data_IF_151567277450
#
_entry.id   IF_151567277450
#
_cell.length_a   1.000
_cell.length_b   1.000
_cell.length_c   1.000
_cell.angle_alpha   90.00
_cell.angle_beta   90.00
_cell.angle_gamma   90.00
#
_symmetry.space_group_name_H-M   'P 1'
#
loop_
_entity.id
_entity.type
_entity.pdbx_description
1 polymer ?
#
# COMPACT_ATOMS: atom_id res chain seq x y z
N UNK A 1 -21.25 -49.56 -44.50
CA UNK A 1 -21.19 -49.59 -42.89
C UNK A 1 -20.11 -48.87 -42.21
N UNK A 2 -19.17 -47.65 -43.03
CA UNK A 2 -19.63 -46.08 -43.10
C UNK A 2 -18.99 -45.92 -41.58
N UNK A 3 -17.69 -45.97 -40.96
CA UNK A 3 -16.77 -45.02 -40.10
C UNK A 3 -17.32 -43.77 -40.41
N UNK A 4 -17.69 -43.38 -38.52
CA UNK A 4 -17.96 -41.90 -38.66
C UNK A 4 -16.60 -40.91 -38.23
N UNK A 5 -16.07 -40.14 -38.78
CA UNK A 5 -14.76 -39.28 -38.22
C UNK A 5 -15.44 -38.80 -37.17
N UNK A 6 -13.93 -38.69 -36.36
CA UNK A 6 -13.73 -38.09 -35.24
C UNK A 6 -14.08 -36.11 -35.30
N UNK A 7 -14.78 -35.95 -33.70
CA UNK A 7 -14.98 -34.56 -33.62
C UNK A 7 -13.98 -33.55 -33.66
N UNK A 8 -14.06 -32.81 -34.69
CA UNK A 8 -12.55 -31.26 -34.62
C UNK A 8 -12.74 -30.63 -33.71
N UNK A 9 -11.57 -29.56 -33.76
CA UNK A 9 -11.64 -28.58 -32.58
C UNK A 9 -12.85 -27.94 -32.82
N UNK A 10 -13.78 -27.57 -31.46
CA UNK A 10 -13.96 -26.42 -30.92
C UNK A 10 -13.61 -24.97 -30.84
N UNK A 11 -14.02 -24.54 -32.43
CA UNK A 11 -13.56 -23.15 -32.17
C UNK A 11 -14.76 -22.28 -30.77
N UNK A 12 -13.90 -21.16 -30.42
CA UNK A 12 -14.35 -20.59 -29.56
C UNK A 12 -15.51 -19.48 -30.21
N UNK A 13 -16.34 -19.26 -28.94
CA UNK A 13 -17.97 -18.53 -29.14
C UNK A 13 -17.85 -17.77 -28.59
N UNK A 14 -17.62 -16.51 -29.45
CA UNK A 14 -17.60 -14.89 -29.20
C UNK A 14 -18.76 -14.52 -28.85
N UNK A 15 -18.49 -13.97 -27.52
CA UNK A 15 -18.99 -13.14 -26.87
C UNK A 15 -19.53 -13.10 -25.17
N UNK A 16 -18.63 -12.85 -24.89
CA UNK A 16 -18.41 -12.67 -23.17
C UNK A 16 -17.53 -11.19 -22.43
N UNK A 17 -16.22 -11.05 -23.60
CA UNK A 17 -15.41 -9.84 -23.28
C UNK A 17 -15.61 -8.62 -22.95
N UNK A 18 -17.27 -8.12 -23.86
CA UNK A 18 -17.58 -6.75 -23.95
C UNK A 18 -18.11 -5.87 -22.08
N UNK A 19 -18.52 -7.21 -21.51
CA UNK A 19 -18.83 -6.51 -20.28
C UNK A 19 -18.18 -6.27 -19.13
N UNK A 20 -17.06 -6.63 -19.45
CA UNK A 20 -15.73 -6.39 -18.02
C UNK A 20 -14.94 -5.04 -18.32
N UNK A 21 -15.25 -4.48 -19.63
CA UNK A 21 -14.06 -3.29 -19.91
C UNK A 21 -14.70 -2.15 -19.80
N UNK A 22 -15.74 -2.19 -19.36
CA UNK A 22 -16.86 -1.20 -19.06
C UNK A 22 -17.41 -0.29 -17.42
N UNK A 23 -17.10 -1.36 -16.60
CA UNK A 23 -17.40 -1.02 -15.27
C UNK A 23 -15.75 -0.67 -14.57
N UNK A 24 -14.74 -0.63 -15.04
CA UNK A 24 -13.51 -0.28 -14.80
C UNK A 24 -12.84 1.08 -15.32
N UNK A 25 -13.87 1.72 -16.07
CA UNK A 25 -13.51 2.93 -16.68
C UNK A 25 -14.02 4.31 -15.91
N UNK A 26 -15.30 3.71 -15.06
CA UNK A 26 -15.71 4.64 -14.50
C UNK A 26 -15.75 5.47 -12.93
N UNK A 27 -14.97 4.47 -12.56
CA UNK A 27 -14.92 5.04 -10.75
C UNK A 27 -13.29 5.91 -11.21
N UNK A 28 -12.29 5.94 -11.47
CA UNK A 28 -11.25 6.92 -12.24
C UNK A 28 -11.29 8.57 -12.30
N UNK A 29 -12.14 8.58 -12.92
CA UNK A 29 -12.70 9.94 -13.27
C UNK A 29 -13.14 10.58 -11.66
N UNK A 30 -12.50 11.30 -10.85
CA UNK A 30 -13.16 12.07 -9.37
C UNK A 30 -12.30 12.21 -9.05
N UNK A 31 -11.28 11.42 -8.65
CA UNK A 31 -10.83 11.01 -7.61
C UNK A 31 -8.84 11.98 -7.01
N UNK A 32 -8.73 13.07 -6.60
CA UNK A 32 -7.17 13.45 -6.41
C UNK A 32 -6.83 12.80 -5.59
N UNK A 33 -5.71 11.44 -6.03
CA UNK A 33 -4.40 10.91 -5.05
C UNK A 33 -3.29 11.86 -5.32
N UNK A 34 -2.23 11.79 -4.32
CA UNK A 34 -0.82 12.22 -4.02
C UNK A 34 -0.41 11.47 -5.71
N UNK A 35 -0.41 10.59 -6.28
CA UNK A 35 0.15 10.23 -7.26
C UNK A 35 -0.66 10.87 -8.49
N UNK A 36 -1.62 11.61 -8.68
CA UNK A 36 -2.25 11.55 -9.71
C UNK A 36 -1.41 13.27 -10.15
N UNK A 37 -0.88 14.34 -8.91
CA UNK A 37 -0.55 15.72 -9.49
C UNK A 37 0.88 15.33 -10.24
N UNK A 38 1.64 14.60 -11.17
CA UNK A 38 2.75 14.17 -11.54
C UNK A 38 2.70 14.86 -12.92
N UNK A 39 1.22 14.92 -13.39
CA UNK A 39 1.33 14.98 -14.90
C UNK A 39 1.21 15.89 -15.73
N UNK A 40 1.35 17.40 -15.21
CA UNK A 40 1.45 18.70 -16.17
C UNK A 40 2.27 19.08 -16.96
N UNK A 41 3.74 18.74 -16.17
CA UNK A 41 4.96 19.98 -16.23
C UNK A 41 6.14 19.13 -16.43
N UNK A 42 6.16 17.85 -15.86
CA UNK A 42 7.58 17.36 -15.86
C UNK A 42 7.82 16.17 -17.09
N UNK A 43 9.48 16.16 -17.31
CA UNK A 43 9.55 15.90 -18.36
C UNK A 43 9.58 14.01 -18.27
N UNK A 44 8.76 13.36 -19.04
CA UNK A 44 8.47 12.09 -18.93
C UNK A 44 9.42 11.31 -18.88
N UNK A 45 9.79 10.65 -17.59
CA UNK A 45 10.80 9.93 -17.88
C UNK A 45 10.20 8.35 -18.88
N UNK A 46 10.71 8.04 -19.98
CA UNK A 46 10.75 6.69 -20.94
C UNK A 46 10.36 5.76 -20.03
N UNK A 47 10.71 5.84 -18.84
CA UNK A 47 10.43 4.43 -18.10
C UNK A 47 8.64 3.48 -18.07
N UNK A 48 9.02 2.13 -18.81
CA UNK A 48 7.36 2.26 -18.57
C UNK A 48 6.78 1.98 -17.10
N UNK A 49 5.27 2.65 -17.36
CA UNK A 49 4.49 2.28 -16.10
C UNK A 49 4.11 1.07 -15.49
N UNK A 50 3.75 0.85 -14.60
CA UNK A 50 3.75 -0.95 -13.70
C UNK A 50 2.33 -1.33 -14.95
N UNK A 51 2.91 -2.55 -14.77
CA UNK A 51 1.59 -3.24 -16.11
C UNK A 51 1.03 -4.79 -15.38
N UNK A 52 -0.27 -4.76 -15.00
CA UNK A 52 -0.98 -5.77 -15.31
C UNK A 52 -1.19 -6.82 -15.96
N UNK A 53 -0.76 -8.38 -15.41
CA UNK A 53 -1.60 -9.56 -16.35
C UNK A 53 -2.16 -10.45 -15.25
N UNK A 54 -3.16 -11.04 -16.17
CA UNK A 54 -3.85 -11.74 -15.92
C UNK A 54 -3.39 -13.43 -15.53
N UNK A 55 -3.76 -14.24 -14.40
CA UNK A 55 -2.55 -15.33 -14.23
C UNK A 55 -3.72 -16.43 -14.02
N UNK A 56 -3.47 -17.54 -14.41
CA UNK A 56 -4.45 -18.91 -13.79
C UNK A 56 -3.84 -19.28 -12.51
N UNK A 57 -4.99 -19.63 -11.75
CA UNK A 57 -4.10 -20.06 -10.61
C UNK A 57 -5.62 -21.23 -10.00
N UNK A 58 -4.76 -22.43 -9.54
CA UNK A 58 -5.70 -23.57 -8.98
C UNK A 58 -5.47 -23.09 -7.51
N UNK A 59 -6.25 -23.10 -6.63
CA UNK A 59 -6.32 -23.22 -5.51
C UNK A 59 -5.45 -24.74 -4.68
N UNK A 60 -4.54 -24.65 -3.57
CA UNK A 60 -3.81 -25.94 -3.43
C UNK A 60 -4.96 -26.14 -2.08
N UNK A 61 -5.71 -26.05 -1.55
CA UNK A 61 -6.98 -26.10 -0.11
C UNK A 61 -8.19 -26.84 -1.07
N UNK A 62 -8.76 -25.96 -2.10
CA UNK A 62 -10.35 -26.13 -2.50
C UNK A 62 -10.34 -27.02 -4.26
N UNK A 63 -9.00 -26.50 -4.78
CA UNK A 63 -9.00 -27.23 -6.06
C UNK A 63 -9.76 -26.19 -6.87
N UNK A 64 -10.56 -25.01 -6.35
CA UNK A 64 -10.78 -23.91 -7.30
C UNK A 64 -10.08 -23.62 -7.70
N UNK A 65 -9.85 -23.37 -9.69
CA UNK A 65 -9.36 -22.96 -11.34
C UNK A 65 -10.34 -21.66 -10.78
N UNK A 66 -9.54 -20.64 -10.81
CA UNK A 66 -9.45 -19.17 -10.96
C UNK A 66 -8.58 -18.07 -11.66
N UNK A 67 -8.78 -17.03 -12.38
CA UNK A 67 -7.89 -15.95 -13.05
C UNK A 67 -7.79 -14.78 -11.83
N UNK A 68 -6.99 -14.74 -11.57
CA UNK A 68 -6.70 -13.34 -11.06
C UNK A 68 -5.27 -12.67 -11.23
N UNK A 69 -4.81 -11.25 -10.99
CA UNK A 69 -4.22 -10.32 -11.76
C UNK A 69 -3.00 -10.17 -10.38
N UNK A 70 -1.61 -9.94 -11.40
CA UNK A 70 -0.82 -10.17 -10.82
C UNK A 70 0.30 -9.04 -11.40
N UNK A 71 0.55 -7.74 -10.22
CA UNK A 71 1.48 -6.23 -11.23
C UNK A 71 3.27 -7.54 -11.70
N UNK A 72 3.31 -7.56 -13.23
CA UNK A 72 4.68 -8.54 -13.62
C UNK A 72 5.57 -7.60 -13.16
N UNK A 73 5.14 -6.39 -14.50
CA UNK A 73 6.29 -5.30 -14.36
C UNK A 73 6.02 -3.95 -13.02
N UNK A 74 7.35 -3.95 -12.14
CA UNK A 74 6.76 -2.11 -11.14
C UNK A 74 7.83 -1.44 -11.33
N UNK A 75 7.48 -0.41 -11.20
CA UNK A 75 8.54 0.69 -11.39
C UNK A 75 8.40 1.64 -9.84
N UNK A 76 9.31 2.02 -9.75
CA UNK A 76 9.62 3.09 -7.95
C UNK A 76 9.62 4.52 -8.66
N UNK A 77 8.50 5.16 -9.47
CA UNK A 77 8.98 6.60 -10.29
C UNK A 77 8.34 7.21 -9.06
N UNK A 78 6.89 6.80 -8.22
CA UNK A 78 6.53 7.27 -6.98
C UNK A 78 7.49 7.88 -6.28
N UNK A 79 8.71 7.60 -6.17
CA UNK A 79 9.52 6.81 -4.90
C UNK A 79 9.41 6.21 -3.74
N UNK A 80 10.14 6.05 -2.86
CA UNK A 80 10.50 5.12 -2.20
C UNK A 80 10.37 5.90 -0.28
N UNK A 81 9.05 5.43 0.32
CA UNK A 81 9.12 6.00 1.38
C UNK A 81 10.14 5.36 2.35
N UNK A 82 9.89 6.07 3.81
CA UNK A 82 10.94 5.85 4.86
C UNK A 82 10.83 4.19 4.70
N UNK A 83 9.59 3.50 5.35
CA UNK A 83 9.31 2.78 5.97
C UNK A 83 9.42 1.35 4.29
N UNK A 84 10.43 1.74 3.41
CA UNK A 84 10.26 0.72 1.83
C UNK A 84 9.27 0.43 1.50
N UNK A 85 8.33 1.33 1.22
CA UNK A 85 7.24 1.52 0.49
C UNK A 85 7.32 1.88 -0.72
N UNK A 86 7.70 1.14 -1.85
CA UNK A 86 8.22 1.56 -3.21
C UNK A 86 7.17 2.00 -3.68
N UNK A 87 6.79 2.76 -4.32
CA UNK A 87 5.49 3.49 -4.82
C UNK A 87 5.78 3.78 -6.65
N UNK A 88 5.12 3.32 -7.19
CA UNK A 88 5.04 3.52 -8.21
C UNK A 88 3.80 4.58 -9.07
N UNK A 89 4.07 5.05 -10.64
CA UNK A 89 3.20 5.32 -11.50
C UNK A 89 2.54 4.13 -12.13
N UNK A 90 1.09 4.90 -12.41
CA UNK A 90 0.01 3.65 -12.37
C UNK A 90 -0.20 2.61 -11.44
N UNK A 91 -0.85 1.08 -11.53
CA UNK A 91 -1.12 0.01 -10.87
C UNK A 91 0.22 0.14 -9.66
N UNK A 92 -0.72 0.27 -8.56
CA UNK A 92 0.25 -0.05 -7.35
C UNK A 92 0.31 -1.13 -7.16
N UNK A 93 1.84 -2.27 -7.48
CA UNK A 93 1.80 -3.58 -7.20
C UNK A 93 1.78 -4.10 -5.80
N UNK A 94 1.50 -3.81 -4.65
CA UNK A 94 1.07 -4.23 -3.31
C UNK A 94 -0.66 -4.44 -3.38
N UNK A 95 -1.55 -3.73 -4.03
CA UNK A 95 -2.77 -3.72 -4.41
C UNK A 95 -2.99 -5.26 -5.10
N UNK A 96 -2.12 -6.07 -5.42
CA UNK A 96 -2.01 -7.32 -6.20
C UNK A 96 -1.05 -8.46 -5.79
N UNK A 97 -0.34 -7.92 -4.81
CA UNK A 97 0.55 -9.20 -4.23
C UNK A 97 -0.04 -10.52 -3.88
N UNK A 98 -1.83 -10.22 -3.03
CA UNK A 98 -1.83 -11.53 -2.47
C UNK A 98 -3.37 -11.71 -3.31
N UNK A 99 -2.94 -12.80 -3.97
CA UNK A 99 -4.26 -13.77 -4.80
C UNK A 99 -5.06 -14.36 -3.33
N UNK A 100 -6.40 -14.21 -3.52
CA UNK A 100 -7.71 -14.99 -2.67
C UNK A 100 -8.42 -16.01 -3.72
N UNK A 101 -8.64 -16.91 -3.11
CA UNK A 101 -9.52 -18.27 -4.04
C UNK A 101 -10.48 -17.66 -3.66
N UNK A 102 -11.65 -17.28 -4.61
CA UNK A 102 -13.42 -17.05 -4.48
C UNK A 102 -13.99 -17.97 -4.13
N UNK A 103 -13.75 -19.18 -3.49
CA UNK A 103 -14.59 -20.53 -3.23
C UNK A 103 -14.10 -20.68 -2.06
N UNK A 104 -12.67 -20.25 -1.14
CA UNK A 104 -12.51 -20.99 0.72
C UNK A 104 -11.93 -19.81 0.79
N UNK A 105 -11.64 -18.54 0.39
CA UNK A 105 -10.63 -17.79 1.09
C UNK A 105 -9.32 -17.85 1.21
N UNK A 106 -8.46 -18.54 0.96
CA UNK A 106 -7.54 -19.12 1.19
C UNK A 106 -6.70 -17.97 0.09
N UNK A 107 -5.70 -17.11 0.91
CA UNK A 107 -4.68 -16.17 0.79
C UNK A 107 -3.65 -15.97 1.06
N UNK A 108 -2.68 -15.77 -0.52
CA UNK A 108 -1.09 -15.70 -0.09
C UNK A 108 -0.64 -15.15 -1.44
N UNK A 109 1.20 -15.09 -1.52
CA UNK A 109 1.44 -14.57 -2.08
C UNK A 109 1.26 -15.85 -3.62
N UNK A 110 1.98 -15.15 -4.75
CA UNK A 110 1.93 -16.50 -5.75
C UNK A 110 2.58 -17.84 -5.56
N UNK A 111 3.60 -17.77 -4.80
CA UNK A 111 4.23 -19.05 -4.52
C UNK A 111 3.71 -19.92 -3.55
N UNK A 112 2.61 -19.50 -2.84
CA UNK A 112 1.41 -19.52 -2.00
C UNK A 112 0.57 -20.57 -2.74
N UNK A 113 0.52 -20.55 -4.53
CA UNK A 113 -0.58 -21.32 -5.02
C UNK A 113 0.69 -22.19 -5.99
N UNK A 114 1.53 -22.75 -5.96
CA UNK A 114 2.42 -23.42 -6.46
C UNK A 114 2.01 -25.05 -6.27
N UNK A 115 2.46 -25.77 -6.91
CA UNK A 115 1.80 -27.02 -7.17
C UNK A 115 2.03 -27.64 -6.24
N UNK A 116 3.63 -27.61 -5.80
CA UNK A 116 4.13 -28.47 -4.58
C UNK A 116 4.14 -27.88 -3.53
N UNK A 117 3.09 -26.64 -3.03
CA UNK A 117 2.68 -26.14 -1.88
C UNK A 117 2.30 -27.12 -1.11
N UNK A 118 3.28 -27.16 0.42
CA UNK A 118 2.56 -27.90 1.23
C UNK A 118 1.60 -27.01 2.60
N UNK A 119 0.46 -27.69 2.20
CA UNK A 119 -0.63 -27.42 2.79
C UNK A 119 -0.69 -28.29 4.54
N UNK A 120 -0.69 -27.90 5.45
CA UNK A 120 -0.85 -28.62 6.70
C UNK A 120 -2.52 -29.18 6.60
N UNK A 121 -2.49 -30.55 6.92
CA UNK A 121 -3.85 -31.04 6.74
C UNK A 121 -4.97 -30.04 7.80
N UNK A 122 -4.35 -29.71 9.01
CA UNK A 122 -5.23 -29.07 9.79
C UNK A 122 -5.93 -27.67 9.51
N UNK A 123 -4.61 -27.80 8.91
CA UNK A 123 -5.15 -26.19 7.77
C UNK A 123 -6.49 -26.39 6.91
N UNK A 124 -5.85 -27.13 6.14
CA UNK A 124 -7.29 -27.42 5.17
C UNK A 124 -8.46 -28.15 5.69
N UNK A 125 -8.41 -28.46 6.53
CA UNK A 125 -9.71 -28.85 7.37
C UNK A 125 -10.57 -27.86 7.90
N UNK A 126 -9.64 -26.84 8.51
CA UNK A 126 -10.13 -25.40 8.76
C UNK A 126 -10.62 -25.29 7.78
N UNK A 127 -10.03 -24.66 6.94
CA UNK A 127 -10.67 -23.71 5.96
C UNK A 127 -11.68 -24.38 4.96
N UNK A 128 -12.00 -25.97 5.14
CA UNK A 128 -12.81 -26.28 4.29
C UNK A 128 -14.14 -26.84 5.51
N UNK A 129 -14.12 -26.97 5.96
CA UNK A 129 -15.14 -27.35 7.72
C UNK A 129 -15.13 -26.50 8.23
N UNK A 130 -14.69 -26.02 9.54
CA UNK A 130 -14.95 -24.87 10.65
C UNK A 130 -13.55 -24.59 10.86
N UNK A 131 -13.15 -23.33 11.51
CA UNK A 131 -14.02 -22.35 10.84
C UNK A 131 -13.26 -22.15 9.56
N UNK A 132 -14.72 -21.16 8.85
CA UNK A 132 -14.24 -21.16 7.38
C UNK A 132 -13.46 -19.56 7.64
N UNK A 133 -13.52 -19.53 6.39
CA UNK A 133 -12.40 -18.15 6.37
C UNK A 133 -13.38 -17.59 5.67
N UNK A 134 -14.03 -16.22 6.46
CA UNK A 134 -14.62 -15.41 6.25
C UNK A 134 -15.00 -14.31 4.70
N UNK A 135 -15.77 -14.59 4.17
CA UNK A 135 -15.82 -13.98 3.17
C UNK A 135 -17.04 -12.77 3.07
N UNK A 136 -16.77 -11.55 2.21
CA UNK A 136 -18.17 -11.12 2.15
C UNK A 136 -19.16 -11.37 1.68
N UNK A 137 -20.45 -11.08 2.39
CA UNK A 137 -21.93 -12.01 1.99
C UNK A 137 -21.87 -11.41 0.32
N UNK A 138 -22.64 -12.25 -0.79
CA UNK A 138 -22.38 -12.15 -1.87
C UNK A 138 -20.84 -12.68 -2.79
N UNK A 139 -20.14 -12.79 -2.07
CA UNK A 139 -19.15 -13.21 -2.74
C UNK A 139 -19.00 -15.15 -2.86
N UNK A 140 -19.11 -15.07 -3.89
CA UNK A 140 -18.85 -16.57 -4.89
C UNK A 140 -17.80 -16.66 -5.52
N UNK A 141 -17.80 -18.64 -5.29
CA UNK A 141 -16.79 -19.08 -6.83
C UNK A 141 -16.59 -18.41 -8.14
N UNK A 142 -17.85 -17.63 -8.16
CA UNK A 142 -17.95 -16.91 -9.52
C UNK A 142 -17.61 -15.52 -10.26
N UNK A 143 -17.47 -15.21 -8.41
CA UNK A 143 -16.98 -13.82 -8.27
C UNK A 143 -15.32 -13.33 -8.64
N UNK A 144 -15.27 -12.15 -9.09
CA UNK A 144 -13.98 -11.76 -9.81
C UNK A 144 -13.07 -11.84 -8.35
N UNK A 145 -11.80 -12.03 -8.25
CA UNK A 145 -11.03 -11.93 -7.27
C UNK A 145 -10.68 -10.40 -6.74
N UNK A 146 -10.42 -10.00 -7.47
CA UNK A 146 -10.28 -8.25 -7.92
C UNK A 146 -11.59 -7.47 -6.73
N UNK A 147 -12.41 -7.73 -7.01
CA UNK A 147 -13.75 -7.30 -6.43
C UNK A 147 -13.40 -7.56 -4.76
N UNK A 148 -13.18 -8.62 -4.32
CA UNK A 148 -12.87 -8.22 -2.89
C UNK A 148 -11.54 -6.96 -2.30
N UNK A 149 -11.66 -6.26 -1.65
CA UNK A 149 -10.69 -5.08 -1.34
C UNK A 149 -9.24 -5.42 -1.18
N UNK A 150 -8.19 -5.07 -0.92
CA UNK A 150 -7.32 -5.21 -0.79
C UNK A 150 -6.52 -5.74 0.41
N UNK A 151 -6.94 -4.80 1.68
CA UNK A 151 -7.16 -5.16 3.36
C UNK A 151 -7.72 -6.54 3.37
N UNK A 152 -8.97 -6.76 2.70
CA UNK A 152 -9.58 -7.74 3.28
C UNK A 152 -9.10 -9.17 2.66
N UNK A 153 -7.66 -9.03 1.62
CA UNK A 153 -7.02 -10.02 1.14
C UNK A 153 -5.70 -10.11 2.11
N UNK A 154 -5.42 -8.73 2.67
CA UNK A 154 -4.11 -9.11 3.56
C UNK A 154 -4.52 -9.92 4.80
N UNK A 155 -5.72 -9.64 5.15
CA UNK A 155 -5.93 -9.87 6.53
C UNK A 155 -6.48 -11.53 6.42
N UNK A 156 -6.83 -12.48 5.16
CA UNK A 156 -7.27 -13.54 4.81
C UNK A 156 -5.66 -14.49 5.16
N UNK A 157 -4.78 -13.72 4.14
CA UNK A 157 -3.63 -13.94 4.40
C UNK A 157 -2.71 -13.82 5.60
N UNK A 158 -2.85 -13.47 5.99
CA UNK A 158 -2.05 -13.02 7.70
C UNK A 158 -2.87 -14.57 8.61
N UNK A 159 -4.69 -14.48 8.26
CA UNK A 159 -5.03 -15.73 8.62
C UNK A 159 -4.55 -17.24 8.46
N UNK A 160 -4.56 -17.30 7.12
CA UNK A 160 -3.60 -18.25 6.06
C UNK A 160 -2.12 -18.60 6.79
N UNK A 161 -1.80 -17.82 7.16
CA UNK A 161 -0.15 -17.48 7.12
C UNK A 161 -0.17 -18.16 8.93
N UNK A 162 -0.97 -17.68 9.73
CA UNK A 162 -1.04 -18.11 11.03
C UNK A 162 -1.53 -19.78 11.06
N UNK A 163 -2.36 -20.21 10.52
CA UNK A 163 -2.71 -21.59 10.55
C UNK A 163 -1.80 -22.39 10.08
N UNK A 164 -0.63 -21.96 9.06
CA UNK A 164 0.39 -22.45 8.60
C UNK A 164 1.49 -21.99 9.24
N UNK A 165 1.43 -21.52 10.62
CA UNK A 165 2.71 -21.30 11.40
C UNK A 165 3.37 -20.76 11.04
N UNK A 166 3.23 -20.05 9.93
CA UNK A 166 4.39 -19.47 8.92
C UNK A 166 5.76 -18.25 10.30
N UNK A 167 6.55 -18.18 9.32
CA UNK A 167 7.28 -17.10 9.83
C UNK A 167 6.68 -16.03 10.79
N UNK A 168 7.62 -15.23 12.21
CA UNK A 168 7.46 -13.96 12.51
C UNK A 168 7.76 -12.84 11.39
N UNK A 169 8.93 -13.13 10.60
CA UNK A 169 9.44 -12.36 9.75
C UNK A 169 8.45 -12.64 8.38
N UNK A 170 7.87 -13.49 7.90
CA UNK A 170 6.92 -13.83 6.89
C UNK A 170 5.10 -13.18 7.41
N UNK A 171 5.01 -12.92 9.01
CA UNK A 171 3.93 -12.49 9.12
C UNK A 171 4.31 -10.99 9.12
N UNK A 172 5.13 -10.48 9.78
CA UNK A 172 5.69 -9.03 9.60
C UNK A 172 5.49 -7.98 8.32
N UNK A 173 5.96 -8.82 7.39
CA UNK A 173 6.11 -8.52 5.35
C UNK A 173 4.83 -8.84 5.75
N UNK A 174 3.51 -9.18 5.61
CA UNK A 174 2.09 -9.11 5.43
C UNK A 174 1.48 -8.18 6.26
N UNK A 175 1.71 -7.68 7.28
CA UNK A 175 1.24 -6.81 8.43
C UNK A 175 1.95 -5.47 7.63
N UNK A 176 2.97 -4.99 7.84
CA UNK A 176 3.82 -4.02 6.78
C UNK A 176 2.92 -3.59 5.34
N UNK A 177 3.20 -4.49 4.60
CA UNK A 177 2.23 -4.46 3.20
C UNK A 177 0.78 -3.99 3.23
N UNK A 178 0.37 -4.54 4.65
CA UNK A 178 -1.59 -4.15 4.76
C UNK A 178 -1.10 -2.97 5.40
N UNK A 179 -0.22 -2.02 5.89
CA UNK A 179 -0.31 -1.01 6.01
C UNK A 179 -0.22 0.22 5.40
N UNK A 180 0.63 -0.77 4.51
CA UNK A 180 0.84 0.47 3.11
C UNK A 180 -0.79 0.77 2.46
N UNK A 181 -1.36 -0.40 2.26
CA UNK A 181 -2.86 -0.19 1.74
C UNK A 181 -3.65 0.52 2.19
N UNK A 182 -3.94 0.23 3.84
CA UNK A 182 -4.37 1.28 4.29
C UNK A 182 -4.05 2.79 4.16
N UNK A 183 -2.67 3.11 4.06
CA UNK A 183 -2.23 4.62 3.70
C UNK A 183 -2.60 4.88 2.67
N UNK A 184 -2.31 4.14 1.56
CA UNK A 184 -3.16 4.23 0.08
C UNK A 184 -4.34 4.78 -0.12
N UNK A 185 -5.58 3.65 0.06
CA UNK A 185 -6.53 3.68 0.30
C UNK A 185 -7.02 5.28 0.79
N UNK A 186 -6.84 5.40 2.13
CA UNK A 186 -7.10 6.51 3.02
C UNK A 186 -6.46 7.69 2.69
N UNK A 187 -5.37 7.82 1.77
CA UNK A 187 -5.19 9.40 0.83
C UNK A 187 -5.54 9.54 -0.54
N UNK A 188 -6.83 9.74 -0.48
CA UNK A 188 -7.54 9.83 -1.54
C UNK A 188 -8.93 11.35 -1.09
N UNK A 189 -8.80 11.76 -2.20
CA UNK A 189 -10.28 13.15 -1.54
C UNK A 189 -10.28 13.09 -2.72
N UNK A 190 -12.40 13.19 -2.69
CA UNK A 190 -12.81 13.60 -4.11
C UNK A 190 -12.18 14.76 -4.67
N UNK A 191 -12.65 14.93 -5.99
CA UNK A 191 -12.35 15.99 -6.96
C UNK A 191 -12.96 17.65 -6.35
N UNK A 192 -12.10 18.31 -6.22
CA UNK A 192 -13.00 19.66 -5.62
C UNK A 192 -11.79 21.02 -6.41
N UNK A 193 -12.56 21.83 -6.84
CA UNK A 193 -12.08 23.60 -7.50
C UNK A 193 -11.26 23.41 -7.10
N UNK A 194 -11.72 23.89 -5.66
CA UNK A 194 -10.98 25.34 -4.87
C UNK A 194 -9.29 24.32 -4.43
N UNK A 195 -9.87 23.26 -3.95
CA UNK A 195 -8.84 22.36 -3.74
C UNK A 195 -7.94 21.81 -4.61
N UNK A 196 -7.90 21.70 -6.14
CA UNK A 196 -7.30 21.55 -7.23
C UNK A 196 -6.66 22.97 -7.43
N UNK A 197 -7.33 23.96 -7.29
CA UNK A 197 -6.44 25.10 -7.29
C UNK A 197 -5.48 25.43 -6.52
N UNK A 198 -5.67 25.15 -5.13
CA UNK A 198 -4.62 25.51 -4.00
C UNK A 198 -3.70 24.59 -4.63
N UNK A 199 -4.05 23.46 -4.92
CA UNK A 199 -2.35 22.08 -5.44
C UNK A 199 -1.64 22.85 -6.18
N UNK A 200 -2.48 23.21 -7.32
CA UNK A 200 -1.98 23.48 -8.45
C UNK A 200 -0.63 24.84 -8.50
N UNK A 201 -1.34 25.73 -7.41
CA UNK A 201 -0.47 26.69 -7.12
C UNK A 201 0.87 26.31 -6.36
N UNK A 202 0.87 25.53 -5.30
CA UNK A 202 1.68 24.93 -4.39
C UNK A 202 2.24 24.52 -4.84
N UNK A 203 2.15 23.57 -6.22
CA UNK A 203 3.35 23.13 -7.48
C UNK A 203 4.69 24.10 -7.89
N UNK A 204 4.49 25.32 -7.72
CA UNK A 204 5.20 26.18 -7.66
C UNK A 204 6.58 26.34 -6.71
N UNK A 205 6.01 25.84 -5.57
CA UNK A 205 7.21 25.97 -4.57
C UNK A 205 8.19 24.15 -4.37
N UNK A 206 7.21 23.37 -5.64
CA UNK A 206 7.74 22.19 -5.85
C UNK A 206 9.38 22.14 -6.59
N UNK A 207 10.24 21.51 -5.30
CA UNK A 207 11.94 21.36 -5.85
C UNK A 207 11.68 20.38 -6.90
N UNK A 208 13.12 20.48 -7.90
CA UNK A 208 13.26 19.99 -9.29
C UNK A 208 13.90 18.49 -8.35
N UNK A 209 13.45 17.31 -9.03
CA UNK A 209 13.42 15.86 -8.88
C UNK A 209 15.28 15.64 -9.59
N UNK A 210 16.10 15.68 -8.66
CA UNK A 210 17.37 15.46 -8.98
C UNK A 210 17.40 13.81 -9.59
N UNK A 211 18.57 13.84 -11.00
CA UNK A 211 18.87 12.53 -11.08
C UNK A 211 19.25 11.52 -9.83
N UNK A 212 19.01 10.34 -10.03
CA UNK A 212 18.95 9.61 -8.93
C UNK A 212 17.86 9.77 -7.19
N UNK A 213 17.78 11.14 -7.37
CA UNK A 213 16.61 11.51 -6.81
C UNK A 213 15.16 10.58 -5.86
N UNK A 214 15.19 10.81 -5.01
CA UNK A 214 14.04 10.23 -4.63
C UNK A 214 12.58 11.12 -4.57
N UNK A 215 11.49 10.35 -5.34
CA UNK A 215 9.56 11.42 -5.37
C UNK A 215 9.56 11.83 -4.25
N UNK A 216 9.79 11.06 -2.73
CA UNK A 216 9.61 10.92 -1.52
C UNK A 216 10.13 12.37 -1.36
N UNK A 217 11.13 12.56 -1.05
CA UNK A 217 12.04 13.72 -0.78
C UNK A 217 11.04 14.66 -1.86
N UNK A 218 11.09 15.37 -3.07
CA UNK A 218 11.09 15.97 -3.07
C UNK A 218 9.14 16.65 -2.62
N UNK A 219 8.07 15.44 -2.41
CA UNK A 219 6.75 15.65 -1.61
C UNK A 219 7.58 16.65 -0.09
N UNK A 220 8.18 15.92 0.35
CA UNK A 220 8.63 16.21 1.80
C UNK A 220 9.04 17.52 1.84
N UNK A 221 9.66 17.81 0.62
CA UNK A 221 10.06 19.00 0.71
C UNK A 221 9.40 20.49 0.55
N UNK A 222 8.07 20.25 -0.46
CA UNK A 222 6.85 20.41 -0.17
C UNK A 222 6.08 20.86 0.60
N UNK A 223 5.66 19.62 1.44
CA UNK A 223 5.05 19.96 2.66
C UNK A 223 5.58 20.70 3.73
N UNK A 224 7.29 20.90 3.84
CA UNK A 224 8.31 21.56 4.56
C UNK A 224 7.54 23.26 4.58
N UNK A 225 8.01 23.47 2.87
CA UNK A 225 7.55 25.11 2.07
C UNK A 225 5.73 25.02 2.40
N UNK A 226 5.01 24.36 2.14
CA UNK A 226 3.21 24.29 2.37
C UNK A 226 3.06 24.92 4.07
N UNK A 227 4.10 23.88 4.64
CA UNK A 227 3.72 24.80 6.48
C UNK A 227 4.51 25.89 7.07
N UNK A 228 5.45 26.20 6.14
CA UNK A 228 6.29 27.26 6.28
C UNK A 228 5.19 28.52 5.83
N UNK A 229 4.74 28.37 4.58
CA UNK A 229 4.13 29.50 4.24
C UNK A 229 2.78 29.66 5.23
N UNK A 230 1.94 28.26 5.56
CA UNK A 230 0.62 28.26 6.45
C UNK A 230 1.01 29.41 7.72
N UNK A 231 2.61 28.97 8.08
CA UNK A 231 2.77 29.35 9.63
C UNK A 231 3.02 31.02 9.37
N UNK A 232 3.04 31.50 8.64
CA UNK A 232 3.75 32.96 7.91
C UNK A 232 2.73 33.57 7.31
N UNK A 233 1.40 33.17 7.64
CA UNK A 233 0.27 33.79 7.41
C UNK A 233 -0.23 34.22 5.58
N UNK A 234 0.60 33.35 4.84
CA UNK A 234 0.78 33.68 3.80
C UNK A 234 -0.78 33.29 3.02
N UNK A 235 -1.81 32.55 3.35
CA UNK A 235 -2.61 32.39 3.04
C UNK A 235 -4.05 33.03 3.90
N UNK A 236 -5.05 33.33 3.04
CA UNK A 236 -6.25 33.88 3.47
C UNK A 236 -7.27 33.09 4.31
N UNK A 237 -8.26 33.73 4.94
CA UNK A 237 -8.52 32.58 5.70
C UNK A 237 -9.19 31.92 4.89
N UNK A 238 -9.80 32.01 3.57
CA UNK A 238 -10.45 31.13 2.69
C UNK A 238 -9.82 29.80 1.83
N UNK A 239 -8.45 30.56 1.90
CA UNK A 239 -7.52 29.73 1.13
C UNK A 239 -6.78 28.49 2.49
N UNK A 240 -7.25 29.20 3.84
CA UNK A 240 -6.13 28.08 4.60
C UNK A 240 -6.94 27.20 4.90
N UNK A 241 -7.94 26.41 5.51
CA UNK A 241 -8.13 25.15 5.21
C UNK A 241 -7.92 24.28 4.19
N UNK A 242 -8.07 24.84 3.17
CA UNK A 242 -7.66 23.81 1.47
C UNK A 242 -6.37 23.69 1.27
N UNK A 243 -5.26 24.97 1.78
CA UNK A 243 -3.97 24.66 1.76
C UNK A 243 -3.46 23.29 3.07
N UNK A 244 -4.13 23.41 3.89
CA UNK A 244 -4.19 22.84 5.17
C UNK A 244 -4.44 21.24 4.99
N UNK A 245 -5.14 21.00 3.97
CA UNK A 245 -5.88 19.69 3.88
C UNK A 245 -4.94 19.01 2.39
N UNK A 246 -4.81 20.33 1.80
CA UNK A 246 -3.17 19.38 0.94
C UNK A 246 -1.84 19.11 1.14
N UNK A 247 -1.93 19.71 2.26
CA UNK A 247 -0.45 19.28 3.18
C UNK A 247 -1.15 18.29 4.02
N UNK A 248 -1.80 17.94 4.40
CA UNK A 248 -2.40 16.71 4.99
C UNK A 248 -2.29 15.66 4.15
N UNK A 249 -2.79 15.59 3.23
CA UNK A 249 -2.82 14.80 1.89
C UNK A 249 -1.42 14.36 1.62
N UNK A 250 -0.68 15.49 1.04
CA UNK A 250 0.73 15.13 1.24
C UNK A 250 1.65 13.89 2.81
N UNK A 251 1.42 14.62 3.43
CA UNK A 251 1.75 13.89 4.93
C UNK A 251 1.35 12.63 5.09
N UNK A 252 0.33 12.49 4.65
CA UNK A 252 -0.99 11.16 4.97
C UNK A 252 -0.39 10.12 3.80
N UNK A 253 -0.39 10.59 2.89
CA UNK A 253 0.19 9.80 1.42
C UNK A 253 1.78 9.37 1.35
N UNK A 254 2.25 10.13 2.38
CA UNK A 254 4.01 9.74 2.56
C UNK A 254 4.29 8.77 4.39
N UNK A 255 2.89 8.54 4.81
CA UNK A 255 2.80 8.30 6.09
C UNK A 255 3.23 8.85 7.38
N UNK A 256 3.72 10.39 7.42
CA UNK A 256 4.27 11.30 8.18
C UNK A 256 2.47 11.70 9.19
N UNK A 257 2.05 10.69 9.54
CA UNK A 257 0.91 10.53 10.72
C UNK A 257 0.88 11.51 11.68
N UNK A 258 2.30 11.81 11.95
CA UNK A 258 2.37 12.24 13.20
C UNK A 258 1.98 13.38 12.77
N UNK A 259 2.55 14.50 11.84
CA UNK A 259 1.88 16.07 11.68
C UNK A 259 0.60 15.66 10.43
N UNK A 260 0.19 15.16 9.84
CA UNK A 260 -1.29 14.93 9.15
C UNK A 260 -2.22 15.39 10.00
N UNK A 261 -2.36 13.64 11.45
CA UNK A 261 -3.62 13.87 12.37
C UNK A 261 -3.49 15.17 12.47
N UNK A 262 -3.20 15.82 13.35
CA UNK A 262 -3.59 17.19 14.30
C UNK A 262 -4.08 18.16 12.61
N UNK A 263 -3.39 18.24 11.81
CA UNK A 263 -4.04 18.93 10.47
C UNK A 263 -5.51 18.61 10.19
N UNK A 264 -5.61 17.50 10.10
CA UNK A 264 -7.12 16.72 9.74
C UNK A 264 -7.90 16.71 11.16
N UNK A 265 -7.82 16.86 12.07
CA UNK A 265 -8.45 16.90 13.50
C UNK A 265 -8.92 18.43 13.18
N UNK A 266 -8.06 19.62 13.06
CA UNK A 266 -8.83 20.71 12.84
C UNK A 266 -9.40 20.89 11.70
N UNK A 267 -9.64 20.41 10.10
CA UNK A 267 -10.18 20.75 9.68
C UNK A 267 -11.73 19.76 9.75
N UNK A 268 -11.78 18.58 10.46
CA UNK A 268 -13.25 17.92 10.55
C UNK A 268 -14.47 18.83 10.30
N UNK A 269 -14.32 20.11 11.54
CA UNK A 269 -15.73 20.86 11.64
C UNK A 269 -15.18 22.64 11.59
N UNK A 270 -14.36 22.12 10.45
CA UNK A 270 -14.10 23.43 9.11
C UNK A 270 -15.15 23.82 8.50
N UNK A 271 -16.12 24.70 8.86
CA UNK A 271 -17.07 25.14 7.72
C UNK A 271 -17.35 25.57 6.08
N UNK A 272 -15.69 26.00 6.07
CA UNK A 272 -15.47 26.40 4.63
C UNK A 272 -15.21 25.42 3.85
N UNK A 273 -14.91 24.03 4.57
CA UNK A 273 -14.96 23.08 3.50
C UNK A 273 -16.45 22.39 3.29
N UNK A 274 -17.09 21.97 2.21
CA UNK A 274 -17.65 20.88 1.86
C UNK A 274 -17.95 19.65 2.47
N UNK A 275 -19.10 19.54 2.77
CA UNK A 275 -19.25 18.00 3.25
C UNK A 275 -18.94 16.85 2.78
N UNK A 276 -18.57 16.53 1.74
CA UNK A 276 -17.96 15.64 0.62
C UNK A 276 -16.56 15.73 1.10
N UNK A 277 -15.78 16.49 1.60
CA UNK A 277 -14.42 17.20 1.61
C UNK A 277 -14.05 16.64 3.31
N UNK A 278 -15.55 16.88 4.16
CA UNK A 278 -14.89 16.34 5.77
C UNK A 278 -15.21 14.95 5.89
N UNK A 279 -16.50 14.32 4.99
CA UNK A 279 -16.63 13.00 5.04
C UNK A 279 -15.24 12.26 4.40
N UNK A 280 -14.56 12.96 3.61
CA UNK A 280 -13.12 12.09 3.08
C UNK A 280 -12.22 12.44 4.39
N UNK A 281 -12.17 13.58 4.99
CA UNK A 281 -10.88 13.96 6.18
C UNK A 281 -11.69 12.77 7.22
N UNK A 282 -12.75 12.28 7.25
CA UNK A 282 -13.09 11.49 8.59
C UNK A 282 -12.96 10.43 8.11
N UNK A 283 -12.91 9.54 6.73
CA UNK A 283 -12.46 8.51 6.34
C UNK A 283 -10.93 8.19 6.52
N UNK A 284 -10.13 9.79 5.92
CA UNK A 284 -8.27 9.71 6.00
C UNK A 284 -8.23 9.50 7.40
N UNK A 285 -8.46 9.67 8.62
CA UNK A 285 -8.87 10.37 10.05
C UNK A 285 -8.78 8.43 10.62
N UNK A 286 -9.94 7.73 9.87
CA UNK A 286 -9.55 6.51 10.21
C UNK A 286 -9.09 5.57 9.74
N UNK A 287 -7.99 5.62 8.49
CA UNK A 287 -7.19 5.18 7.54
C UNK A 287 -5.79 5.01 8.76
N UNK A 288 -5.64 6.04 8.98
CA UNK A 288 -4.60 6.49 10.13
C UNK A 288 -4.55 5.43 11.00
N UNK A 289 -5.40 5.08 12.06
CA UNK A 289 -5.56 4.13 12.33
C UNK A 289 -5.47 2.87 12.17
N UNK A 290 -6.15 2.47 11.39
CA UNK A 290 -5.76 1.07 10.92
C UNK A 290 -4.30 0.85 10.51
N UNK A 291 -3.87 1.79 9.83
CA UNK A 291 -2.40 1.54 9.45
C UNK A 291 -1.78 1.56 10.56
N UNK A 292 -1.89 2.14 11.66
CA UNK A 292 -1.31 2.35 12.63
C UNK A 292 -1.49 0.91 13.75
N UNK A 293 -2.65 0.37 13.37
CA UNK A 293 -2.67 -1.26 14.37
C UNK A 293 -2.10 -2.26 13.53
N UNK A 294 -1.43 -1.85 12.03
CA UNK A 294 -0.97 -2.98 11.26
C UNK A 294 0.14 -2.74 11.18
N UNK A 295 0.79 -1.49 11.47
CA UNK A 295 2.29 -1.02 11.36
C UNK A 295 2.91 -1.35 13.17
N UNK A 296 1.75 -1.70 13.86
CA UNK A 296 2.56 -2.47 15.61
C UNK A 296 2.59 -3.88 15.21
N UNK A 297 1.67 -4.10 14.67
CA UNK A 297 1.47 -5.33 14.66
C UNK A 297 3.14 -6.21 13.53
N UNK A 298 3.25 -5.41 12.38
CA UNK A 298 4.58 -5.56 11.58
C UNK A 298 5.56 -5.52 12.45
N UNK A 299 5.75 -4.56 13.34
CA UNK A 299 7.19 -3.75 14.14
C UNK A 299 7.01 -4.59 15.45
N UNK A 300 6.07 -5.90 15.79
CA UNK A 300 5.89 -6.69 16.93
C UNK A 300 6.66 -7.81 16.66
N UNK A 301 6.04 -8.53 15.68
CA UNK A 301 6.24 -8.94 14.60
C UNK A 301 8.26 -9.39 14.50
N UNK A 302 8.42 -8.30 13.81
CA UNK A 302 9.82 -8.03 13.52
C UNK A 302 10.82 -8.02 14.28
N UNK A 303 10.60 -7.63 15.40
CA UNK A 303 11.56 -7.45 16.27
C UNK A 303 11.27 -8.94 16.83
N UNK A 304 10.60 -9.65 16.98
CA UNK A 304 10.66 -11.20 17.85
C UNK A 304 11.42 -11.81 16.56
N UNK A 305 10.95 -11.81 15.47
CA UNK A 305 11.99 -12.31 14.29
C UNK A 305 13.75 -12.23 14.26
N UNK A 306 13.98 -10.80 14.64
CA UNK A 306 15.24 -10.42 14.84
C UNK A 306 15.94 -10.53 15.92
N UNK A 307 15.30 -10.85 17.27
CA UNK A 307 15.59 -11.02 18.23
C UNK A 307 16.01 -12.94 18.64
N UNK A 308 15.25 -13.77 17.54
CA UNK A 308 15.53 -15.20 17.43
C UNK A 308 16.27 -15.15 15.95
N UNK A 309 17.11 -14.73 15.57
CA UNK A 309 17.70 -14.59 14.59
C UNK A 309 16.78 -14.92 13.47
N UNK A 310 15.55 -15.00 12.56
CA UNK A 310 15.19 -15.69 11.84
C UNK A 310 15.11 -14.62 10.79
N UNK A 311 15.70 -14.15 10.47
CA UNK A 311 15.68 -13.38 9.47
C UNK A 311 17.51 -13.47 9.11
N UNK A 312 17.55 -13.33 7.47
CA UNK A 312 18.81 -13.90 6.64
C UNK A 312 19.77 -12.74 7.12
N UNK A 313 20.90 -12.65 7.73
CA UNK A 313 21.71 -12.28 8.03
C UNK A 313 22.12 -10.61 7.38
N UNK A 314 22.13 -11.31 6.11
CA UNK A 314 22.58 -9.98 4.50
C UNK A 314 21.14 -8.59 4.96
N UNK A 315 20.52 -9.23 5.33
CA UNK A 315 18.97 -9.00 5.53
C UNK A 315 18.86 -7.97 6.87
N UNK A 316 19.25 -8.77 8.07
CA UNK A 316 19.24 -8.08 9.22
C UNK A 316 19.79 -6.84 9.47
N UNK A 317 20.58 -6.05 8.82
CA UNK A 317 20.76 -4.28 8.97
C UNK A 317 19.92 -3.87 8.59
N UNK A 318 18.97 -4.11 7.37
CA UNK A 318 17.94 -3.32 6.44
C UNK A 318 16.87 -3.59 7.86
N UNK A 319 16.40 -4.98 8.16
CA UNK A 319 15.27 -5.00 9.26
C UNK A 319 15.28 -4.09 10.44
N UNK A 320 16.61 -4.33 11.17
CA UNK A 320 16.88 -3.51 12.18
C UNK A 320 16.36 -1.41 11.30
N UNK A 321 16.91 -1.36 10.50
CA UNK A 321 15.85 -0.27 10.15
C UNK A 321 14.73 0.47 9.61
N UNK A 322 14.22 -0.59 8.97
CA UNK A 322 12.74 -0.51 9.14
C UNK A 322 12.14 -0.93 10.49
N UNK A 323 12.56 -1.65 11.68
CA UNK A 323 11.90 -1.70 12.43
C UNK A 323 11.83 -0.40 13.31
N UNK A 324 12.83 0.13 13.03
CA UNK A 324 13.58 1.79 13.92
C UNK A 324 12.42 2.45 12.87
N UNK A 325 12.20 2.27 12.06
CA UNK A 325 11.00 3.15 11.22
C UNK A 325 9.90 2.96 11.61
N UNK A 326 9.62 1.81 11.75
CA UNK A 326 8.43 1.28 12.48
C UNK A 326 7.70 2.30 13.50
N UNK A 327 8.88 2.08 14.67
CA UNK A 327 9.06 2.51 16.23
C UNK A 327 9.06 4.00 15.89
N UNK A 328 9.60 4.77 15.08
CA UNK A 328 9.26 5.85 14.80
C UNK A 328 8.22 6.59 14.19
N UNK A 329 7.63 6.25 13.54
CA UNK A 329 6.34 6.34 12.84
C UNK A 329 5.01 6.13 13.58
N UNK A 330 4.57 5.49 15.08
CA UNK A 330 4.23 4.77 15.64
C UNK A 330 4.69 5.99 16.85
N UNK A 331 5.48 7.06 16.92
CA UNK A 331 5.54 7.68 18.23
C UNK A 331 6.45 6.95 19.09
N UNK A 332 6.86 6.10 19.09
CA UNK A 332 7.94 4.91 19.53
C UNK A 332 9.48 5.55 19.66
N UNK A 333 9.66 6.34 19.60
CA UNK A 333 11.02 7.64 19.40
C UNK A 333 12.02 7.02 20.47
N UNK A 334 11.79 5.98 21.74
CA UNK A 334 12.84 5.59 22.64
C UNK A 334 13.67 4.31 21.89
N UNK A 335 12.37 3.59 21.39
CA UNK A 335 12.64 2.39 21.01
C UNK A 335 13.33 2.52 19.54
N UNK A 336 12.61 3.67 18.53
CA UNK A 336 13.52 3.99 17.73
C UNK A 336 15.01 3.91 17.41
N UNK A 337 15.69 4.81 18.19
CA UNK A 337 17.08 5.16 18.07
C UNK A 337 17.78 4.39 18.24
N UNK A 338 17.59 3.22 19.45
CA UNK A 338 18.74 1.88 19.39
C UNK A 338 18.31 0.74 18.39
N UNK A 339 17.49 1.18 17.55
CA UNK A 339 16.99 0.14 16.42
C UNK A 339 17.42 0.80 15.21
N UNK A 340 17.48 1.68 15.22
CA UNK A 340 18.15 2.67 13.74
C UNK A 340 19.86 2.52 14.61
N UNK A 341 20.48 2.58 15.68
CA UNK A 341 21.67 2.38 15.74
C UNK A 341 22.28 0.88 15.43
N UNK A 342 21.85 -0.12 15.78
CA UNK A 342 22.08 -1.41 15.12
C UNK A 342 22.10 -1.67 13.88
N UNK A 343 21.57 -0.69 12.94
CA UNK A 343 21.21 -0.83 11.15
C UNK A 343 22.99 0.25 11.08
N UNK A 344 22.91 1.03 11.67
CA UNK A 344 24.12 1.92 11.53
C UNK A 344 25.41 1.32 11.94
N UNK A 345 25.72 0.41 12.73
CA UNK A 345 26.55 -0.06 13.32
C UNK A 345 27.54 -1.13 12.44
N UNK A 346 26.13 -1.88 11.62
CA UNK A 346 26.39 -3.11 10.67
C UNK A 346 27.08 -2.24 9.72
N UNK A 347 28.12 -3.24 8.83
CA UNK A 347 29.21 -2.19 8.03
C UNK A 347 28.11 -2.18 6.74
N UNK A 348 27.67 -3.55 6.19
CA UNK A 348 27.03 -3.98 5.13
C UNK A 348 25.41 -3.43 4.74
N UNK A 349 25.20 -2.66 5.42
CA UNK A 349 24.05 -1.50 5.49
C UNK A 349 24.20 -0.36 4.33
N UNK A 350 22.99 -1.01 3.48
CA UNK A 350 23.08 -0.19 1.79
C UNK A 350 23.55 1.57 2.50
N UNK A 351 24.05 2.37 1.63
CA UNK A 351 24.05 3.57 1.99
C UNK A 351 23.28 4.68 2.05
N UNK A 352 22.24 4.19 1.45
CA UNK A 352 20.81 4.54 1.21
C UNK A 352 20.09 5.15 2.26
N UNK A 353 20.15 3.28 2.70
CA UNK A 353 19.34 3.41 4.39
C UNK A 353 20.00 3.43 5.44
N UNK A 354 21.90 3.88 5.46
CA UNK A 354 22.34 4.57 5.97
C UNK A 354 22.17 5.85 6.28
N UNK A 355 21.81 6.61 5.55
CA UNK A 355 21.55 7.80 5.27
C UNK A 355 20.28 8.70 5.63
N UNK A 356 19.04 7.36 5.42
CA UNK A 356 18.02 7.59 5.55
C UNK A 356 17.89 7.11 7.46
N UNK A 357 18.53 6.32 7.68
CA UNK A 357 18.54 6.02 9.57
C UNK A 357 19.57 7.06 10.07
N UNK A 358 20.24 8.10 9.90
CA UNK A 358 21.00 8.99 10.25
C UNK A 358 20.13 9.92 10.06
N UNK A 359 19.61 10.60 9.32
CA UNK A 359 18.85 11.52 9.07
C UNK A 359 17.11 10.97 10.44
N UNK A 360 16.66 9.79 9.85
CA UNK A 360 15.53 9.78 11.22
C UNK A 360 15.88 9.67 12.29
N UNK A 361 16.94 9.18 12.66
CA UNK A 361 17.62 8.57 14.16
C UNK A 361 17.47 10.29 14.84
N UNK A 362 18.35 11.36 14.05
CA UNK A 362 18.45 12.56 14.11
C UNK A 362 17.13 13.59 14.68
N UNK A 363 15.91 12.81 13.83
CA UNK A 363 14.66 13.53 14.01
C UNK A 363 13.66 12.80 15.55
N UNK A 364 14.15 11.30 16.04
CA UNK A 364 13.77 10.82 16.80
C UNK A 364 14.30 11.76 18.41
N UNK A 365 15.22 12.30 18.43
CA UNK A 365 16.32 13.18 18.88
C UNK A 365 15.94 14.32 19.33
N UNK A 366 15.08 15.09 18.36
CA UNK A 366 14.69 16.33 18.64
C UNK A 366 13.25 16.18 19.49
#
# INVERSE_FOLDING_TARGET
>A
MTTAPPPGPIRPHPQTAARSRHAFRTRLAGWLSCSLLITLLGTASDAPLSQLMDRELTCPVCRQAFVDVACINANTRGGIDRDLFARSLGPQPEYYRIATCPRCGYSGYDSDFAEDVFIPPDMRDRVLRSPRLSLPEGFSPESDPRDLDAADRYALALTCYRWRQQSDEAIAWLHLRASWIERDKGAVLPHDPRLARVMGYLERWRPPLRPGGNQADVEMQLATRTAEALATGHFNRYQRPYVQLALALILRGRGENRQAAPLLTDLVQDSLLPAQLSESIERMRASILLEAKQQRAAADHLERALLINQINAANTPSAWYLLGELFRRLGRDFEAIPAYQRALDAPELPPDLRDWARQQQAWCRK
#
